data_IF_921224132045
#
_entry.id   IF_921224132045
#
_cell.length_a   1.000
_cell.length_b   1.000
_cell.length_c   1.000
_cell.angle_alpha   90.00
_cell.angle_beta   90.00
_cell.angle_gamma   90.00
#
_symmetry.space_group_name_H-M   'P 1'
#
loop_
_entity.id
_entity.type
_entity.pdbx_description
1 polymer ?
#
# COMPACT_ATOMS: atom_id res chain seq x y z
N UNK A 1 3.85 11.90 -8.21
CA UNK A 1 3.73 12.41 -6.99
C UNK A 1 4.77 12.12 -5.77
N UNK A 2 4.91 10.75 -5.46
CA UNK A 2 5.68 10.75 -4.55
C UNK A 2 6.56 10.95 -4.29
N UNK A 3 7.93 11.40 -4.82
CA UNK A 3 9.09 11.72 -5.42
C UNK A 3 9.35 13.31 -4.96
N UNK A 4 8.09 13.40 -5.28
CA UNK A 4 8.13 15.30 -5.40
C UNK A 4 7.41 15.58 -3.99
N UNK A 5 7.07 15.20 -3.39
CA UNK A 5 6.50 15.60 -1.61
C UNK A 5 7.23 15.00 -1.19
N UNK A 6 7.81 13.71 -0.94
CA UNK A 6 8.26 12.71 0.17
C UNK A 6 9.84 12.10 0.27
N UNK A 7 10.82 13.04 -0.73
CA UNK A 7 11.87 12.91 -0.69
C UNK A 7 12.46 11.71 -0.83
N UNK A 8 13.04 11.34 -0.14
CA UNK A 8 13.85 9.69 -0.56
C UNK A 8 13.30 8.83 0.69
N UNK A 9 12.06 8.15 0.29
CA UNK A 9 11.73 6.93 1.05
C UNK A 9 12.21 5.80 1.00
N UNK A 10 13.42 5.12 0.92
CA UNK A 10 13.89 4.48 0.79
C UNK A 10 14.97 5.00 1.88
N UNK A 11 15.48 5.59 1.69
CA UNK A 11 16.06 6.52 3.41
C UNK A 11 15.84 6.74 4.78
N UNK A 12 14.06 7.07 4.40
CA UNK A 12 13.33 7.75 5.60
C UNK A 12 13.50 5.65 5.68
N UNK A 13 12.65 4.68 5.48
CA UNK A 13 12.06 3.46 5.94
C UNK A 13 13.45 2.97 6.27
N UNK A 14 14.35 2.88 6.18
CA UNK A 14 15.59 2.36 6.63
C UNK A 14 15.63 2.74 7.96
N UNK A 15 15.06 3.59 8.81
CA UNK A 15 15.50 4.02 9.92
C UNK A 15 13.70 3.54 11.07
N UNK A 16 13.11 2.39 10.15
CA UNK A 16 11.84 2.08 10.80
C UNK A 16 12.28 0.34 11.49
N UNK A 17 11.91 -0.38 12.75
CA UNK A 17 11.46 -1.30 12.82
C UNK A 17 10.54 -2.00 12.14
N UNK A 18 9.81 -1.27 11.42
CA UNK A 18 8.33 -2.05 10.94
C UNK A 18 8.37 -0.39 10.00
N UNK A 19 8.61 -1.62 8.91
CA UNK A 19 8.39 -0.46 7.62
C UNK A 19 6.80 -0.61 7.21
N UNK A 20 5.98 0.64 6.67
CA UNK A 20 4.72 0.80 6.88
C UNK A 20 4.67 1.62 5.79
N UNK A 21 3.07 1.67 5.11
CA UNK A 21 2.20 2.17 3.91
C UNK A 21 1.01 2.79 4.56
N UNK A 22 0.87 3.13 3.74
CA UNK A 22 -1.14 3.39 3.86
C UNK A 22 -1.68 3.14 2.12
N UNK A 23 -3.24 2.62 2.48
CA UNK A 23 -3.83 2.20 1.35
C UNK A 23 -5.25 2.39 1.97
N UNK A 24 -5.98 3.67 1.84
CA UNK A 24 -7.12 3.49 2.29
C UNK A 24 -8.28 3.25 1.38
N UNK A 25 -8.49 3.57 0.08
CA UNK A 25 -9.29 3.59 -0.70
C UNK A 25 -9.97 2.19 -1.09
N UNK A 26 -11.20 1.70 -1.44
CA UNK A 26 -11.57 0.75 -2.04
C UNK A 26 -10.91 0.32 -3.01
N UNK A 27 -10.18 1.23 -3.69
CA UNK A 27 -9.60 0.24 -5.37
C UNK A 27 -7.98 -0.07 -4.85
N UNK A 28 -7.73 -1.04 -6.07
CA UNK A 28 -6.61 -1.46 -6.68
C UNK A 28 -5.87 -1.12 -7.92
N UNK A 29 -5.04 -1.37 -8.43
CA UNK A 29 -4.37 -0.98 -9.52
C UNK A 29 -4.47 -1.25 -10.18
N UNK A 30 -5.26 -0.89 -11.55
CA UNK A 30 -5.55 -1.43 -12.40
C UNK A 30 -4.52 -0.69 -13.94
N UNK A 31 -4.76 -1.02 -15.13
CA UNK A 31 -4.24 -0.31 -16.16
C UNK A 31 -4.44 1.75 -16.41
N UNK A 32 -5.88 2.13 -16.12
CA UNK A 32 -5.83 3.18 -15.36
C UNK A 32 -5.15 3.68 -14.05
N UNK A 33 -5.52 2.92 -13.07
CA UNK A 33 -4.69 3.64 -11.64
C UNK A 33 -3.20 2.66 -11.66
N UNK A 34 -2.48 2.64 -12.62
CA UNK A 34 -0.93 1.99 -12.09
C UNK A 34 -0.30 2.31 -10.98
N UNK A 35 -0.44 3.35 -10.61
CA UNK A 35 0.02 4.53 -9.39
C UNK A 35 -0.19 3.37 -8.16
N UNK A 36 -1.36 3.01 -8.09
CA UNK A 36 -1.59 2.43 -6.79
C UNK A 36 -0.79 1.30 -6.37
N UNK A 37 -0.18 0.76 -6.97
CA UNK A 37 0.85 -0.30 -6.85
C UNK A 37 2.07 0.35 -6.04
N UNK A 38 2.60 1.22 -6.52
CA UNK A 38 3.84 1.70 -6.00
C UNK A 38 3.98 1.92 -5.15
N UNK A 39 2.88 2.61 -3.83
CA UNK A 39 3.32 2.84 -2.20
C UNK A 39 3.64 1.90 -1.68
N UNK A 40 3.06 0.46 -1.80
CA UNK A 40 3.06 -0.70 -1.54
C UNK A 40 4.47 -1.84 -2.00
N UNK A 41 5.03 -1.36 -3.19
CA UNK A 41 5.84 -1.84 -3.65
C UNK A 41 7.15 -1.31 -2.82
N UNK A 42 7.07 0.42 -2.75
CA UNK A 42 8.23 0.79 -2.17
C UNK A 42 8.39 0.23 -0.58
N UNK A 43 7.21 -0.18 0.00
CA UNK A 43 7.09 -0.34 1.45
C UNK A 43 7.75 -1.96 1.66
N UNK A 44 7.60 -2.65 0.69
CA UNK A 44 7.98 -4.39 0.26
C UNK A 44 9.32 -4.26 0.21
N UNK A 45 9.96 -3.09 -0.63
CA UNK A 45 11.05 -2.86 -1.39
C UNK A 45 12.18 -2.76 -0.13
N UNK A 46 11.64 -1.98 0.86
CA UNK A 46 12.55 -1.11 1.20
C UNK A 46 13.03 -2.63 2.78
N UNK A 47 11.00 -2.88 3.10
CA UNK A 47 12.09 -3.74 4.29
C UNK A 47 12.83 -4.76 3.67
N UNK A 48 12.53 -5.20 2.49
CA UNK A 48 13.60 -6.67 1.74
C UNK A 48 15.01 -6.30 1.64
N UNK A 49 15.33 -4.74 1.44
CA UNK A 49 16.88 -3.79 1.51
C UNK A 49 17.28 -3.93 2.96
N UNK A 50 16.39 -3.72 4.01
CA UNK A 50 16.60 -3.29 5.05
C UNK A 50 16.53 -3.97 6.32
N UNK A 51 16.17 -4.99 6.11
CA UNK A 51 15.64 -6.63 6.87
C UNK A 51 14.50 -6.30 7.23
N UNK A 52 13.20 -5.52 7.49
CA UNK A 52 12.30 -5.65 8.43
C UNK A 52 11.18 -6.78 7.99
N UNK A 53 11.52 -7.33 9.01
CA UNK A 53 10.65 -8.91 9.20
C UNK A 53 8.90 -8.22 8.67
N UNK A 54 8.32 -7.36 9.09
CA UNK A 54 7.10 -7.32 8.54
C UNK A 54 7.26 -5.67 8.39
N UNK A 55 6.35 -5.94 7.10
CA UNK A 55 5.61 -4.47 6.41
C UNK A 55 3.79 -4.76 6.94
N UNK A 56 4.12 -2.89 7.49
CA UNK A 56 2.74 -3.05 7.68
C UNK A 56 1.58 -1.49 6.66
N UNK A 57 0.69 -2.25 6.60
CA UNK A 57 -0.18 -0.94 5.83
C UNK A 57 -1.57 -1.11 6.45
N UNK A 58 -1.57 0.63 6.57
CA UNK A 58 -3.10 0.94 6.90
C UNK A 58 -4.11 1.09 6.07
N UNK A 59 -4.97 0.35 6.15
CA UNK A 59 -5.85 -0.04 5.19
C UNK A 59 -7.34 0.02 5.43
N UNK A 60 -8.19 0.38 4.52
CA UNK A 60 -9.76 0.46 4.22
C UNK A 60 -10.72 1.60 5.14
N UNK A 61 -9.29 3.11 5.24
CA UNK A 61 -9.72 4.21 5.87
C UNK A 61 -10.84 4.94 4.86
N UNK A 62 -11.48 4.73 3.34
CA UNK A 62 -12.05 5.61 2.57
C UNK A 62 -13.06 4.44 1.97
N UNK A 63 -13.03 3.19 2.32
CA UNK A 63 -13.70 2.33 2.40
C UNK A 63 -15.39 2.59 2.17
N UNK A 64 -15.93 3.63 2.64
CA UNK A 64 -16.92 4.31 2.77
C UNK A 64 -18.23 3.31 3.76
N UNK A 65 -19.18 3.69 4.10
CA UNK A 65 -20.08 2.89 5.12
C UNK A 65 -20.88 1.90 4.23
N UNK A 66 -20.89 1.52 3.30
CA UNK A 66 -21.01 0.40 2.18
C UNK A 66 -20.53 -0.41 2.19
N UNK A 67 -19.05 -0.77 2.75
CA UNK A 67 -17.86 -1.35 2.94
C UNK A 67 -18.71 -2.88 3.35
N UNK A 68 -18.18 -4.31 2.37
CA UNK A 68 -18.65 -5.39 2.50
C UNK A 68 -17.53 -6.25 2.95
N UNK A 69 -17.46 -7.37 3.27
CA UNK A 69 -16.33 -8.11 3.83
C UNK A 69 -15.82 -8.75 2.28
N UNK A 70 -16.82 -8.91 1.39
CA UNK A 70 -15.85 -9.46 0.46
C UNK A 70 -14.78 -8.00 -0.52
N UNK A 71 -15.59 -6.83 -0.23
CA UNK A 71 -14.38 -5.63 -0.75
C UNK A 71 -12.94 -5.67 0.29
N UNK A 72 -13.50 -5.89 1.55
CA UNK A 72 -12.29 -5.67 2.76
C UNK A 72 -10.91 -7.01 2.08
N UNK A 73 -11.47 -7.88 2.01
CA UNK A 73 -10.79 -9.78 1.52
C UNK A 73 -10.45 -8.89 0.30
N UNK A 74 -11.02 -8.46 -0.84
CA UNK A 74 -10.23 -7.74 -2.05
C UNK A 74 -9.29 -6.94 -2.27
N UNK A 75 -9.51 -5.94 -1.00
CA UNK A 75 -8.11 -4.87 -1.29
C UNK A 75 -6.94 -5.56 -0.32
N UNK A 76 -7.35 -6.57 0.87
CA UNK A 76 -5.98 -6.87 1.46
C UNK A 76 -5.17 -7.99 0.56
N UNK A 77 -6.16 -9.00 -0.06
CA UNK A 77 -5.47 -9.85 -0.85
C UNK A 77 -4.85 -9.16 -1.52
N UNK A 78 -4.73 -7.96 -2.43
CA UNK A 78 -3.80 -7.61 -3.35
C UNK A 78 -2.82 -6.55 -2.34
N UNK A 79 -3.53 -6.02 -1.42
CA UNK A 79 -2.01 -5.75 -0.59
C UNK A 79 -1.25 -6.64 -0.38
N UNK A 80 -1.34 -7.79 0.67
CA UNK A 80 -0.49 -9.11 0.39
C UNK A 80 0.19 -9.56 -0.48
N UNK A 81 -0.45 -9.23 -1.91
CA UNK A 81 0.47 -10.10 -3.13
C UNK A 81 1.64 -8.85 -3.23
N UNK A 82 1.22 -7.72 -3.03
CA UNK A 82 2.25 -7.07 -3.10
C UNK A 82 3.52 -6.63 -2.20
N UNK A 83 3.48 -7.53 -1.13
CA UNK A 83 4.72 -7.79 0.25
C UNK A 83 3.89 -6.98 1.22
N UNK A 84 3.08 -6.47 1.25
CA UNK A 84 2.38 -6.37 2.98
C UNK A 84 2.09 -7.71 3.61
N UNK A 85 2.29 -7.60 4.84
CA UNK A 85 2.13 -8.91 5.68
C UNK A 85 2.03 -7.99 7.40
N UNK A 86 1.23 -6.98 7.84
CA UNK A 86 0.60 -6.99 8.48
C UNK A 86 0.07 -6.17 8.04
N UNK A 87 -1.70 -6.23 8.15
CA UNK A 87 -2.61 -5.49 7.82
C UNK A 87 -3.10 -4.99 9.02
N UNK A 88 -3.48 -3.16 9.20
CA UNK A 88 -3.77 -2.84 10.23
C UNK A 88 -5.00 -1.71 9.60
N UNK A 89 -6.17 -2.06 10.09
CA UNK A 89 -7.89 -1.45 9.28
C UNK A 89 -7.66 -0.19 10.49
N UNK A 90 -7.95 0.61 9.29
CA UNK A 90 -7.79 2.26 9.81
C UNK A 90 -8.42 2.85 11.23
N UNK A 91 -9.46 2.14 11.48
CA UNK A 91 -10.11 2.52 12.92
C UNK A 91 -11.11 2.03 13.46
N UNK A 92 -11.43 1.19 14.76
CA UNK A 92 -12.44 1.10 15.25
C UNK A 92 -12.74 2.15 16.32
N UNK A 93 -13.55 2.58 15.76
CA UNK A 93 -14.46 4.05 16.38
C UNK A 93 -15.52 3.77 17.51
N UNK A 94 -14.66 4.37 18.72
CA UNK A 94 -15.93 3.91 19.84
C UNK A 94 -17.12 4.15 20.15
N UNK A 95 -17.21 5.36 18.62
CA UNK A 95 -18.64 5.80 18.48
C UNK A 95 -18.71 6.75 17.73
N UNK A 96 -19.60 6.34 16.77
CA UNK A 96 -20.25 7.08 15.35
C UNK A 96 -21.31 8.29 15.57
N UNK A 97 -21.62 9.04 16.37
CA UNK A 97 -22.43 10.05 16.99
C UNK A 97 -21.91 11.16 16.31
N UNK A 98 -22.94 11.96 15.71
CA UNK A 98 -22.46 13.27 15.00
C UNK A 98 -21.52 13.26 13.71
N UNK A 99 -20.74 14.05 13.71
CA UNK A 99 -19.28 14.24 13.13
C UNK A 99 -18.89 13.36 13.01
N UNK A 100 -18.53 12.33 14.17
CA UNK A 100 -17.56 11.51 14.03
C UNK A 100 -17.98 9.93 13.13
N UNK A 101 -18.89 9.83 12.65
CA UNK A 101 -18.99 8.91 11.45
C UNK A 101 -18.62 9.44 10.05
N UNK A 102 -18.26 10.83 10.24
CA UNK A 102 -17.50 11.53 8.67
C UNK A 102 -16.08 11.61 9.36
N UNK A 103 -15.52 10.96 10.52
CA UNK A 103 -13.97 11.25 10.16
C UNK A 103 -13.77 9.83 9.54
N UNK A 104 -13.08 9.94 8.23
CA UNK A 104 -12.49 8.57 7.17
C UNK A 104 -13.59 7.39 7.77
N UNK A 105 -14.25 7.41 7.30
CA UNK A 105 -15.39 6.41 7.19
C UNK A 105 -14.96 4.92 6.25
N UNK A 106 -15.31 4.31 6.68
CA UNK A 106 -15.70 3.69 7.95
C UNK A 106 -15.54 2.90 9.29
N UNK A 107 -15.74 2.86 10.53
CA UNK A 107 -15.51 2.34 11.17
C UNK A 107 -15.68 1.23 10.98
N UNK A 108 -14.22 0.27 11.48
CA UNK A 108 -14.53 -1.44 11.15
C UNK A 108 -14.77 -2.24 12.26
N UNK A 109 -15.40 -1.46 13.27
CA UNK A 109 -16.31 -1.67 14.52
C UNK A 109 -17.70 -2.44 14.62
N UNK A 110 -18.50 -3.04 15.36
CA UNK A 110 -19.42 -3.08 15.93
C UNK A 110 -20.77 -2.52 15.29
N UNK A 111 -20.91 -1.51 14.64
CA UNK A 111 -21.74 -0.83 13.93
C UNK A 111 -21.91 -1.26 12.77
N UNK A 112 -21.71 -1.77 12.06
CA UNK A 112 -21.33 -2.84 10.95
C UNK A 112 -22.39 -4.05 10.87
N UNK A 113 -23.17 -4.58 9.69
CA UNK A 113 -23.68 -5.99 10.34
C UNK A 113 -22.97 -7.39 10.11
N UNK A 114 -22.18 -6.39 9.40
CA UNK A 114 -20.59 -8.08 9.26
C UNK A 114 -20.37 -8.39 10.92
N UNK A 115 -20.17 -7.55 11.67
CA UNK A 115 -19.17 -7.41 12.80
C UNK A 115 -19.18 -8.67 13.43
N UNK A 116 -20.15 -9.12 13.56
CA UNK A 116 -20.42 -10.78 14.36
C UNK A 116 -19.18 -11.58 13.20
N UNK A 117 -19.66 -11.35 12.40
CA UNK A 117 -18.92 -12.72 11.29
C UNK A 117 -17.24 -12.11 11.16
N UNK A 118 -16.72 -10.89 11.47
CA UNK A 118 -15.45 -10.21 11.84
C UNK A 118 -14.53 -10.92 11.89
N UNK A 119 -14.60 -12.14 12.95
CA UNK A 119 -14.00 -13.25 13.21
C UNK A 119 -12.97 -13.96 11.90
N UNK A 120 -13.95 -14.48 11.04
CA UNK A 120 -13.63 -15.20 9.87
C UNK A 120 -12.30 -14.20 8.89
N UNK A 121 -12.79 -13.26 9.17
CA UNK A 121 -11.86 -12.01 8.17
C UNK A 121 -10.47 -12.19 8.95
N UNK A 122 -10.30 -11.62 10.28
CA UNK A 122 -9.23 -11.30 11.09
C UNK A 122 -8.64 -12.62 11.32
N UNK A 123 -9.06 -13.98 11.56
CA UNK A 123 -8.46 -15.19 11.50
C UNK A 123 -7.93 -15.59 9.70
N UNK A 124 -8.85 -15.34 9.11
CA UNK A 124 -8.00 -15.17 7.17
C UNK A 124 -6.69 -13.93 6.88
N UNK A 125 -6.58 -12.76 7.77
CA UNK A 125 -5.51 -11.88 7.84
C UNK A 125 -4.26 -12.62 8.71
N UNK A 126 -4.56 -12.97 9.72
CA UNK A 126 -4.01 -13.59 10.92
C UNK A 126 -2.60 -14.87 10.20
N UNK A 127 -3.77 -16.07 9.16
CA UNK A 127 -2.81 -17.07 8.10
C UNK A 127 -1.86 -16.49 7.38
N UNK A 128 -1.87 -15.23 6.61
CA UNK A 128 -1.31 -14.76 5.57
C UNK A 128 -0.33 -14.09 6.14
N UNK A 129 -0.70 -13.36 7.27
CA UNK A 129 0.28 -12.10 8.43
C UNK A 129 1.44 -13.44 8.51
N UNK A 130 1.13 -14.60 9.08
CA UNK A 130 2.47 -15.59 10.07
C UNK A 130 2.75 -16.36 8.53
N UNK A 131 2.27 -16.71 7.58
CA UNK A 131 2.52 -17.36 6.66
C UNK A 131 4.05 -16.27 5.39
N UNK A 132 3.73 -14.76 5.55
CA UNK A 132 3.75 -14.25 4.81
C UNK A 132 5.59 -13.06 5.31
N UNK A 133 5.53 -13.74 6.97
CA UNK A 133 6.65 -12.87 7.40
C UNK A 133 7.97 -14.04 7.78
N UNK A 134 7.95 -15.39 7.67
CA UNK A 134 8.86 -16.44 8.39
C UNK A 134 9.94 -16.61 7.37
N UNK A 135 9.68 -15.73 5.75
CA UNK A 135 10.35 -16.26 4.70
C UNK A 135 11.99 -15.43 4.28
N UNK A 136 12.36 -15.44 3.19
CA UNK A 136 13.09 -14.45 2.50
C UNK A 136 12.41 -13.96 0.98
N UNK A 137 11.92 -13.17 1.03
CA UNK A 137 11.35 -12.40 -0.60
C UNK A 137 12.20 -12.72 -1.38
N UNK A 138 11.84 -13.88 -2.99
CA UNK A 138 12.75 -13.88 -4.08
C UNK A 138 12.41 -13.33 -5.21
N UNK A 139 12.84 -11.80 -5.89
CA UNK A 139 12.24 -11.14 -6.92
C UNK A 139 13.73 -11.67 -7.57
N UNK A 140 13.42 -11.56 -9.29
CA UNK A 140 14.54 -11.65 -10.30
C UNK A 140 15.29 -10.35 -10.66
N UNK A 141 14.13 -9.22 -10.50
CA UNK A 141 14.21 -7.74 -11.48
C UNK A 141 14.28 -7.16 -10.33
N UNK A 142 15.34 -6.26 -10.78
CA UNK A 142 15.45 -4.80 -9.89
C UNK A 142 15.10 -4.02 -11.20
N UNK A 143 13.90 -2.99 -10.03
CA UNK A 143 13.84 -1.79 -10.95
C UNK A 143 14.41 -0.77 -10.32
N UNK A 144 14.63 0.35 -10.97
CA UNK A 144 15.78 1.65 -10.41
C UNK A 144 14.20 2.35 -10.21
N UNK A 145 14.56 2.79 -8.85
CA UNK A 145 13.93 4.15 -8.92
C UNK A 145 14.12 5.32 -9.21
N UNK A 146 13.26 5.93 -9.86
CA UNK A 146 13.44 7.16 -10.56
C UNK A 146 14.27 8.43 -9.68
N UNK A 147 14.86 8.77 -8.57
CA UNK A 147 14.55 9.61 -8.26
C UNK A 147 15.70 10.52 -8.26
N UNK A 148 16.49 10.30 -8.65
CA UNK A 148 17.56 11.34 -9.28
C UNK A 148 17.12 11.97 -10.47
N UNK A 149 16.35 11.31 -11.25
CA UNK A 149 15.88 12.35 -12.20
C UNK A 149 14.60 13.01 -11.86
N UNK A 150 14.16 12.31 -11.10
CA UNK A 150 12.67 13.02 -10.77
C UNK A 150 12.98 14.66 -10.23
N UNK A 151 14.51 14.26 -9.27
CA UNK A 151 14.69 15.59 -8.96
C UNK A 151 15.62 16.55 -9.07
N UNK A 152 16.58 16.12 -10.43
CA UNK A 152 17.25 17.04 -11.56
C UNK A 152 16.28 17.50 -12.33
N UNK A 153 15.30 17.22 -12.73
CA UNK A 153 14.09 17.82 -13.25
C UNK A 153 12.41 18.38 -12.14
N UNK A 154 13.40 19.16 -10.88
CA UNK A 154 11.93 19.31 -10.23
C UNK A 154 12.28 20.59 -9.89
N UNK A 155 11.26 21.31 -10.74
CA UNK A 155 11.32 22.46 -10.23
C UNK A 155 10.15 22.59 -9.07
N UNK A 156 9.98 24.19 -8.47
CA UNK A 156 9.36 24.27 -7.12
C UNK A 156 7.88 25.08 -7.67
N UNK A 157 6.48 24.23 -7.61
CA UNK A 157 5.57 24.54 -7.73
C UNK A 157 4.88 24.50 -9.23
N UNK A 158 5.56 23.97 -10.14
CA UNK A 158 5.61 23.53 -11.50
C UNK A 158 5.60 22.18 -11.58
N UNK A 159 4.66 22.05 -12.65
CA UNK A 159 4.96 20.40 -13.63
C UNK A 159 5.40 20.12 -14.77
N UNK A 160 6.53 19.88 -14.59
CA UNK A 160 7.47 19.47 -15.93
C UNK A 160 6.98 18.49 -16.68
N UNK A 161 7.21 18.52 -17.94
CA UNK A 161 6.88 17.07 -19.02
C UNK A 161 7.75 15.85 -18.23
N UNK A 162 8.97 16.04 -18.59
CA UNK A 162 10.39 15.36 -18.40
C UNK A 162 9.82 14.11 -17.01
N UNK A 163 9.49 15.28 -15.86
CA UNK A 163 9.63 14.88 -14.58
C UNK A 163 7.85 13.82 -14.24
N UNK A 164 6.67 14.37 -15.11
CA UNK A 164 5.37 13.46 -15.48
C UNK A 164 5.37 12.08 -16.21
N UNK A 165 6.46 12.32 -17.47
CA UNK A 165 6.42 11.49 -18.09
C UNK A 165 7.20 10.51 -17.58
N UNK A 166 8.31 10.52 -16.85
CA UNK A 166 8.76 9.26 -15.99
C UNK A 166 8.60 8.92 -15.01
N UNK A 167 7.57 9.67 -14.19
CA UNK A 167 6.54 9.28 -13.11
C UNK A 167 5.94 8.14 -13.80
N UNK A 168 4.82 8.32 -15.31
CA UNK A 168 4.15 7.83 -15.89
C UNK A 168 4.67 6.30 -16.23
N UNK A 169 5.94 6.19 -16.50
CA UNK A 169 6.89 5.59 -17.68
C UNK A 169 7.19 4.30 -16.12
N UNK A 170 7.33 4.87 -14.82
CA UNK A 170 7.68 4.11 -14.01
C UNK A 170 6.41 3.21 -13.36
N UNK A 171 5.21 4.46 -13.20
CA UNK A 171 3.75 3.00 -13.16
C UNK A 171 3.58 2.36 -14.03
N UNK A 172 4.02 2.56 -15.48
CA UNK A 172 3.51 1.76 -16.16
C UNK A 172 4.31 0.61 -16.18
N UNK A 173 5.16 0.51 -15.58
CA UNK A 173 7.05 -0.27 -16.11
C UNK A 173 6.21 -1.41 -14.27
N UNK A 174 6.00 -0.94 -13.47
CA UNK A 174 5.30 -1.26 -12.50
C UNK A 174 3.78 -1.78 -12.55
N UNK A 175 2.86 -1.49 -12.85
CA UNK A 175 1.87 -2.29 -13.04
C UNK A 175 2.11 -3.66 -14.69
N UNK A 176 3.31 -3.15 -15.69
CA UNK A 176 3.25 -4.15 -16.56
C UNK A 176 4.34 -5.26 -16.19
N UNK A 177 4.69 -5.50 -15.10
CA UNK A 177 5.63 -6.76 -14.20
C UNK A 177 4.90 -7.26 -13.77
N UNK A 178 3.36 -6.52 -12.97
CA UNK A 178 2.73 -7.18 -12.18
C UNK A 178 1.85 -8.16 -12.73
N UNK A 179 1.21 -7.57 -14.19
CA UNK A 179 0.32 -7.87 -14.88
C UNK A 179 1.08 -9.06 -15.71
N UNK A 180 2.27 -9.22 -15.96
CA UNK A 180 3.11 -10.24 -16.51
C UNK A 180 3.36 -11.76 -15.64
N UNK A 181 2.97 -11.43 -14.50
CA UNK A 181 3.50 -12.21 -13.14
C UNK A 181 4.99 -12.01 -12.38
N UNK A 182 5.81 -11.41 -12.98
CA UNK A 182 6.99 -10.99 -12.88
C UNK A 182 7.24 -9.87 -11.66
N UNK A 183 7.61 -10.89 -10.58
CA UNK A 183 7.60 -10.33 -9.52
C UNK A 183 9.30 -9.34 -9.12
N UNK A 184 9.43 -8.00 -8.56
CA UNK A 184 10.34 -7.33 -8.60
C UNK A 184 10.60 -6.54 -7.29
N UNK A 185 11.66 -5.61 -7.21
CA UNK A 185 11.79 -4.77 -5.94
C UNK A 185 12.29 -3.53 -6.93
N UNK A 186 12.20 -2.64 -5.68
CA UNK A 186 13.25 -1.43 -6.44
C UNK A 186 14.20 -1.16 -5.70
N UNK A 187 15.11 -0.44 -6.55
CA UNK A 187 16.25 0.07 -5.82
C UNK A 187 16.64 1.11 -6.09
#
# INVERSE_FOLDING_TARGET
RCARCSGNLFSMLRNFDIVGTDHLYPKIGTPEEPNEHVSLKIASSAAHHFGSTRVLCESLGGTYWDCTMARMKWVADWEYVLGINLFNPHGFHYSIADERKRDWPPSQFYHHPWWKHYKLFADYMLRLSYMLSGGKHVAKIAVLYPLSTIWANYVPQSLEAASSLCEADFDYLTDTLLRLHLDYDYV
#
